data_IF_458692710071
#
_entry.id   IF_458692710071
#
_cell.length_a   1.000
_cell.length_b   1.000
_cell.length_c   1.000
_cell.angle_alpha   90.00
_cell.angle_beta   90.00
_cell.angle_gamma   90.00
#
_symmetry.space_group_name_H-M   'P 1'
#
loop_
_entity.id
_entity.type
_entity.pdbx_description
1 polymer ?
#
# COMPACT_ATOMS: atom_id res chain seq x y z
N UNK A 1 1.44 15.24 1.56
CA UNK A 1 2.43 15.02 0.54
C UNK A 1 2.34 16.40 -0.41
N UNK A 2 3.49 16.73 -1.11
CA UNK A 2 3.73 18.35 -2.07
C UNK A 2 4.17 17.88 -3.48
N UNK A 3 3.85 16.78 -3.74
CA UNK A 3 4.08 16.44 -4.90
C UNK A 3 2.84 15.78 -5.81
N UNK A 4 3.38 15.47 -6.99
CA UNK A 4 2.70 14.73 -7.99
C UNK A 4 3.29 12.86 -7.97
N UNK A 5 2.66 12.23 -7.38
CA UNK A 5 3.25 10.45 -7.67
C UNK A 5 2.70 9.63 -8.75
N UNK A 6 2.69 8.57 -9.01
CA UNK A 6 2.78 7.99 -9.85
C UNK A 6 2.01 6.63 -9.07
N UNK A 7 0.97 5.75 -10.01
CA UNK A 7 0.82 4.72 -9.13
C UNK A 7 -0.23 3.45 -10.32
N UNK A 8 0.26 2.46 -9.50
CA UNK A 8 -0.05 0.77 -10.56
C UNK A 8 -0.77 0.01 -9.93
N UNK A 9 -2.10 -0.18 -10.19
CA UNK A 9 -2.85 -1.64 -9.76
C UNK A 9 -2.59 -3.01 -10.32
N UNK A 10 -1.56 -3.65 -9.91
CA UNK A 10 -0.94 -4.37 -10.32
C UNK A 10 -1.18 -6.32 -9.99
N UNK A 11 -1.49 -7.03 -10.71
CA UNK A 11 -2.17 -8.95 -10.98
C UNK A 11 -0.99 -9.05 -11.02
N UNK A 12 -1.18 -10.51 -11.99
CA UNK A 12 -0.46 -11.30 -12.92
C UNK A 12 -0.26 -10.31 -13.79
N UNK A 13 -0.80 -9.32 -14.49
CA UNK A 13 -0.68 -8.19 -15.56
C UNK A 13 -0.05 -6.96 -14.77
N UNK A 14 0.58 -6.69 -15.47
CA UNK A 14 1.16 -4.94 -14.88
C UNK A 14 0.16 -3.82 -15.00
N UNK A 15 -0.26 -3.60 -14.39
CA UNK A 15 -1.19 -2.28 -14.44
C UNK A 15 -0.79 -1.36 -15.11
N UNK A 16 -2.02 -0.46 -15.59
CA UNK A 16 -1.58 1.29 -15.98
C UNK A 16 -1.19 1.85 -15.27
N UNK A 17 -0.30 2.69 -15.84
CA UNK A 17 0.46 3.92 -14.81
C UNK A 17 -0.66 4.98 -14.57
N UNK A 18 -0.89 5.46 -13.62
CA UNK A 18 -2.33 6.51 -13.39
C UNK A 18 -1.31 7.88 -12.63
N UNK A 19 -1.53 8.43 -12.69
CA UNK A 19 -1.30 10.18 -12.46
C UNK A 19 -1.65 10.67 -11.59
N UNK A 20 -1.19 11.11 -10.40
CA UNK A 20 -2.41 11.53 -8.72
C UNK A 20 -1.90 12.57 -9.16
N UNK A 21 -1.96 14.16 -9.09
CA UNK A 21 -1.31 15.15 -8.65
C UNK A 21 -1.50 15.84 -7.19
N UNK A 22 -0.94 16.34 -6.58
CA UNK A 22 -0.80 17.12 -5.24
C UNK A 22 -2.93 17.07 -4.76
N UNK A 23 -2.34 16.23 -3.81
CA UNK A 23 -3.91 16.07 -2.88
C UNK A 23 -4.95 14.90 -4.03
N UNK A 24 -4.65 14.44 -4.84
CA UNK A 24 -5.59 13.71 -5.65
C UNK A 24 -5.74 12.30 -4.81
N UNK A 25 -6.72 11.49 -5.50
CA UNK A 25 -7.08 10.40 -4.19
C UNK A 25 -7.16 9.21 -5.58
N UNK A 26 -7.06 8.39 -5.43
CA UNK A 26 -7.18 6.82 -5.85
C UNK A 26 -8.13 5.95 -5.56
N UNK A 27 -9.00 4.88 -6.33
CA UNK A 27 -10.05 4.32 -5.31
C UNK A 27 -9.54 2.99 -6.24
N UNK A 28 -10.30 1.82 -5.87
CA UNK A 28 -10.81 0.74 -6.39
C UNK A 28 -10.89 -0.01 -5.79
N UNK A 29 -12.36 -0.88 -6.41
CA UNK A 29 -12.69 -2.32 -5.65
C UNK A 29 -11.88 -3.54 -4.79
N UNK A 30 -11.93 -4.47 -4.93
CA UNK A 30 -11.48 -4.87 -4.24
C UNK A 30 -11.42 -6.47 -5.30
N UNK A 31 -10.18 -6.75 -6.14
CA UNK A 31 -10.24 -7.63 -7.23
C UNK A 31 -9.79 -9.14 -7.15
N UNK A 32 -10.14 -9.76 -7.91
CA UNK A 32 -9.22 -11.51 -7.39
C UNK A 32 -7.90 -11.08 -8.63
N UNK A 33 -7.20 -11.83 -8.22
CA UNK A 33 -5.51 -11.90 -9.29
C UNK A 33 -6.15 -13.42 -9.85
N UNK A 34 -5.94 -13.33 -11.29
CA UNK A 34 -6.56 -14.64 -11.60
C UNK A 34 -5.72 -15.92 -11.40
N UNK A 35 -4.51 -15.43 -10.77
CA UNK A 35 -2.77 -16.58 -10.69
C UNK A 35 -3.06 -16.84 -9.32
N UNK A 36 -4.38 -16.38 -8.79
CA UNK A 36 -4.87 -16.72 -7.14
C UNK A 36 -3.25 -16.14 -6.36
N UNK A 37 -2.97 -14.85 -6.80
CA UNK A 37 -1.70 -14.40 -5.75
C UNK A 37 -2.60 -12.99 -5.18
N UNK A 38 -1.40 -12.15 -4.58
CA UNK A 38 -2.35 -10.64 -4.30
C UNK A 38 -2.61 -9.67 -5.46
N UNK A 39 -2.71 -8.83 -5.06
CA UNK A 39 -2.92 -7.42 -5.63
C UNK A 39 -2.34 -6.58 -5.33
N UNK A 40 -1.06 -5.77 -5.95
CA UNK A 40 0.10 -5.07 -5.48
C UNK A 40 -0.06 -3.30 -6.11
N UNK A 41 -0.53 -2.56 -5.20
CA UNK A 41 -0.88 -1.39 -5.72
C UNK A 41 1.02 -0.83 -5.40
N UNK A 42 1.44 -0.44 -6.44
CA UNK A 42 2.49 0.53 -6.16
C UNK A 42 2.61 1.47 -6.41
N UNK A 43 3.21 2.81 -5.39
CA UNK A 43 3.25 3.95 -5.65
C UNK A 43 4.66 4.63 -5.85
N UNK A 44 4.68 5.37 -6.35
CA UNK A 44 6.15 6.46 -6.89
C UNK A 44 6.15 7.77 -6.57
N UNK A 45 7.38 8.45 -6.93
CA UNK A 45 7.60 9.14 -7.09
C UNK A 45 8.09 9.61 -8.37
N UNK A 46 8.18 9.15 -9.22
CA UNK A 46 8.69 8.45 -10.28
C UNK A 46 8.00 8.36 -11.43
N UNK A 47 7.72 8.36 -12.76
CA UNK A 47 6.77 7.34 -13.62
C UNK A 47 7.26 6.06 -13.96
N UNK A 48 8.10 5.57 -12.36
CA UNK A 48 8.16 4.06 -12.98
C UNK A 48 8.48 3.13 -11.82
N UNK A 49 8.88 2.07 -11.68
CA UNK A 49 8.29 1.25 -10.62
C UNK A 49 9.75 0.82 -9.84
N UNK A 50 10.70 1.79 -9.90
CA UNK A 50 11.96 1.37 -9.02
C UNK A 50 12.34 1.43 -7.87
N UNK A 51 11.53 2.40 -7.19
CA UNK A 51 11.47 3.31 -6.02
C UNK A 51 9.78 3.27 -5.58
N UNK A 52 9.11 1.84 -5.06
CA UNK A 52 7.96 1.80 -4.72
C UNK A 52 7.25 1.67 -3.43
N UNK A 53 6.70 2.26 -2.72
CA UNK A 53 5.31 2.17 -1.92
C UNK A 53 4.46 1.35 -1.99
N UNK A 54 4.19 0.22 -1.36
CA UNK A 54 2.80 -0.76 -2.14
C UNK A 54 2.69 -1.11 -0.78
N UNK A 55 0.36 -1.24 -1.01
CA UNK A 55 -0.16 -1.76 -0.76
C UNK A 55 -0.50 -3.04 -0.93
N UNK A 56 -0.49 -4.43 -0.34
CA UNK A 56 -0.60 -5.36 -0.88
C UNK A 56 -1.69 -5.91 -0.56
N UNK A 57 -2.74 -6.82 -1.31
CA UNK A 57 -4.00 -7.43 -0.87
C UNK A 57 -4.18 -9.19 -1.69
N UNK A 58 -4.91 -9.79 -0.58
CA UNK A 58 -5.07 -10.83 -1.81
C UNK A 58 -6.86 -11.15 -1.03
N UNK A 59 -7.42 -11.01 -1.69
CA UNK A 59 -9.48 -11.23 -1.81
C UNK A 59 -9.68 -12.80 -2.01
N UNK A 60 -9.60 -13.52 -0.84
CA UNK A 60 -10.10 -15.04 -0.03
C UNK A 60 -11.52 -15.04 0.21
N UNK A 61 -12.53 -15.21 -0.39
CA UNK A 61 -13.70 -15.74 -0.04
C UNK A 61 -14.08 -14.10 0.03
N UNK A 62 -14.75 -14.52 1.26
CA UNK A 62 -15.34 -12.95 2.03
C UNK A 62 -14.20 -12.03 3.15
N UNK A 63 -12.80 -12.40 3.03
CA UNK A 63 -11.47 -11.78 3.68
C UNK A 63 -10.58 -10.91 2.70
N UNK A 64 -10.14 -10.36 3.12
CA UNK A 64 -9.39 -9.94 2.89
C UNK A 64 -7.79 -9.78 3.30
N UNK A 65 -6.77 -10.40 2.85
CA UNK A 65 -5.23 -10.68 3.49
C UNK A 65 -4.42 -9.05 3.30
N UNK A 66 -3.87 -8.42 3.98
CA UNK A 66 -3.60 -6.81 3.28
C UNK A 66 -2.43 -6.59 4.18
N UNK A 67 -1.26 -5.75 3.48
CA UNK A 67 -0.26 -5.58 4.32
C UNK A 67 0.28 -3.82 3.56
N UNK A 68 1.22 -3.38 4.12
CA UNK A 68 2.11 -2.02 3.84
C UNK A 68 3.31 -2.39 3.28
N UNK A 69 4.05 -2.65 2.58
CA UNK A 69 5.06 -2.80 2.08
C UNK A 69 6.62 -2.02 1.60
N UNK A 70 7.76 -1.85 2.38
CA UNK A 70 8.65 -0.53 1.69
C UNK A 70 9.84 -1.20 1.79
N UNK A 71 9.69 -2.54 1.06
CA UNK A 71 11.16 -3.20 0.83
C UNK A 71 11.34 -2.88 -0.26
N UNK A 72 11.01 -2.62 -1.29
CA UNK A 72 11.31 -1.99 -2.56
C UNK A 72 11.68 -0.32 -2.68
N UNK A 73 11.15 0.20 -1.00
CA UNK A 73 12.19 1.95 -1.12
C UNK A 73 13.39 1.83 -0.97
N UNK A 74 14.02 2.80 -2.08
CA UNK A 74 15.43 3.14 -1.66
C UNK A 74 15.60 3.94 -0.37
N UNK A 75 16.50 3.83 0.79
CA UNK A 75 16.36 4.41 1.43
C UNK A 75 16.58 6.26 1.65
N UNK A 76 16.94 6.42 0.79
CA UNK A 76 16.35 7.40 0.65
C UNK A 76 15.08 8.75 0.27
N UNK A 77 14.51 7.57 -0.08
CA UNK A 77 12.56 7.76 -0.47
C UNK A 77 11.96 8.47 0.45
N UNK A 78 10.90 9.71 -0.26
CA UNK A 78 10.44 10.44 0.19
C UNK A 78 9.47 10.02 1.26
N UNK A 79 8.71 8.72 0.63
CA UNK A 79 7.94 8.04 1.87
C UNK A 79 8.03 7.29 3.26
N UNK A 80 9.34 7.23 3.70
CA UNK A 80 9.94 7.05 4.98
C UNK A 80 10.37 8.57 5.64
N UNK A 81 9.83 9.64 4.81
CA UNK A 81 10.10 10.97 5.55
C UNK A 81 8.73 11.27 5.56
N UNK A 82 7.87 11.04 5.02
CA UNK A 82 6.08 11.66 5.01
C UNK A 82 5.86 10.28 6.29
N UNK A 83 6.04 9.21 6.37
CA UNK A 83 4.74 8.72 7.19
C UNK A 83 4.07 8.42 6.46
N UNK A 84 2.70 7.40 7.37
CA UNK A 84 1.48 7.14 6.41
C UNK A 84 0.77 6.81 7.23
N UNK A 85 -0.44 6.37 7.00
CA UNK A 85 -1.47 5.51 7.82
C UNK A 85 -2.52 4.50 6.68
N UNK A 86 -2.86 3.35 7.62
CA UNK A 86 -4.25 2.78 6.91
C UNK A 86 -5.17 2.83 8.09
N UNK A 87 -6.47 3.64 7.74
CA UNK A 87 -7.29 3.45 8.25
C UNK A 87 -8.54 2.35 7.40
N UNK A 88 -9.04 1.52 8.39
CA UNK A 88 -10.33 0.83 8.12
C UNK A 88 -11.88 1.69 8.79
N UNK A 89 -12.45 1.39 8.05
CA UNK A 89 -14.14 1.69 8.15
C UNK A 89 -14.71 1.34 9.23
N UNK A 90 -13.80 -0.44 9.77
CA UNK A 90 -14.64 -0.97 10.33
C UNK A 90 -13.45 -1.33 11.33
N UNK A 91 -14.21 -1.58 13.04
CA UNK A 91 -13.42 -1.76 14.23
C UNK A 91 -12.74 -3.12 14.37
N UNK A 92 -13.14 -3.97 13.39
CA UNK A 92 -12.77 -5.37 13.50
C UNK A 92 -11.33 -5.36 12.34
N UNK A 93 -10.73 -4.56 11.97
CA UNK A 93 -9.96 -4.30 11.41
C UNK A 93 -8.68 -3.71 12.33
N UNK A 94 -7.53 -4.20 11.99
CA UNK A 94 -6.65 -3.19 12.76
C UNK A 94 -5.96 -2.58 11.61
N UNK A 95 -5.54 -0.64 12.53
CA UNK A 95 -5.07 0.05 11.55
C UNK A 95 -4.00 -0.12 11.53
N UNK A 96 -3.16 1.08 10.57
CA UNK A 96 -1.23 1.07 10.21
C UNK A 96 -1.21 2.52 10.79
N UNK A 97 0.11 2.68 11.75
CA UNK A 97 0.20 4.15 11.77
C UNK A 97 1.58 3.96 11.45
N UNK A 98 2.69 4.89 10.35
CA UNK A 98 3.92 5.05 10.14
C UNK A 98 3.88 6.40 10.73
N UNK A 99 4.66 6.45 11.62
CA UNK A 99 4.96 8.22 11.65
C UNK A 99 6.30 8.84 10.76
N UNK A 100 5.89 10.10 10.72
CA UNK A 100 7.00 10.81 9.67
C UNK A 100 8.80 10.74 10.26
N UNK A 101 9.58 10.13 9.71
CA UNK A 101 10.88 9.47 9.57
C UNK A 101 11.07 8.44 10.61
N UNK A 102 10.09 7.48 10.82
CA UNK A 102 10.49 6.02 11.03
C UNK A 102 10.73 4.75 9.96
N UNK A 103 11.89 5.07 9.99
CA UNK A 103 12.38 3.96 9.15
C UNK A 103 12.31 2.17 10.07
N UNK A 104 12.08 2.51 10.59
CA UNK A 104 11.63 1.18 10.99
C UNK A 104 10.31 0.45 11.40
N UNK A 105 9.22 0.96 10.75
CA UNK A 105 7.99 1.22 11.07
C UNK A 105 7.87 -0.53 11.30
N UNK A 106 7.21 -0.88 12.54
CA UNK A 106 6.68 -2.21 12.72
C UNK A 106 5.85 -2.66 11.92
N UNK A 107 4.68 -2.11 11.79
CA UNK A 107 3.60 -2.09 11.24
C UNK A 107 3.47 -2.01 9.47
N UNK A 108 4.60 -2.48 8.74
CA UNK A 108 5.07 -2.23 7.75
C UNK A 108 6.19 -3.26 7.34
N UNK A 109 6.01 -3.92 6.42
CA UNK A 109 7.06 -5.01 6.00
C UNK A 109 8.23 -4.43 5.43
N UNK A 110 9.65 -4.92 6.47
CA UNK A 110 11.16 -3.61 5.93
C UNK A 110 11.68 -4.55 5.00
N UNK A 111 12.26 -5.78 5.05
CA UNK A 111 12.56 -6.66 4.60
C UNK A 111 12.15 -8.10 4.36
N UNK A 112 12.35 -9.13 2.86
CA UNK A 112 11.51 -10.45 2.85
C UNK A 112 10.92 -11.24 3.63
N UNK A 113 11.38 -11.30 4.37
CA UNK A 113 11.58 -12.72 5.91
C UNK A 113 10.87 -11.47 6.99
N UNK A 114 10.39 -10.60 6.74
CA UNK A 114 9.29 -10.29 7.77
C UNK A 114 7.66 -10.64 7.47
N UNK A 115 7.25 -11.15 8.46
CA UNK A 115 5.87 -12.23 8.30
C UNK A 115 4.65 -11.57 9.29
N UNK A 116 5.45 -10.35 9.89
CA UNK A 116 4.52 -10.08 10.98
C UNK A 116 3.04 -9.17 10.69
N UNK A 117 3.70 -8.27 9.59
CA UNK A 117 2.82 -7.10 8.95
C UNK A 117 1.25 -7.37 8.42
N UNK A 118 0.92 -8.91 7.86
CA UNK A 118 0.17 -9.13 7.06
C UNK A 118 -1.28 -9.27 8.63
N UNK A 119 -2.09 -8.32 8.09
CA UNK A 119 -3.34 -8.34 8.63
C UNK A 119 -4.55 -9.08 7.48
N UNK A 120 -5.61 -9.13 8.54
CA UNK A 120 -6.83 -9.94 7.40
C UNK A 120 -7.80 -8.67 7.85
N UNK A 121 -9.36 -9.06 7.63
CA UNK A 121 -10.34 -7.84 7.14
C UNK A 121 -11.62 -8.38 6.76
N UNK A 122 -12.72 -8.44 6.98
CA UNK A 122 -13.85 -8.48 5.63
C UNK A 122 -13.96 -7.79 4.70
N UNK A 123 -13.94 -8.71 3.75
CA UNK A 123 -14.04 -7.82 2.41
C UNK A 123 -14.89 -6.85 1.90
N UNK A 124 -16.04 -6.69 2.87
CA UNK A 124 -17.01 -5.34 3.30
C UNK A 124 -16.07 -4.23 3.85
N UNK A 125 -15.27 -4.47 4.12
CA UNK A 125 -13.75 -3.14 4.98
C UNK A 125 -13.18 -2.06 4.15
N UNK A 126 -13.79 -1.00 3.54
CA UNK A 126 -12.54 -0.17 3.10
C UNK A 126 -11.43 0.32 3.82
N UNK A 127 -10.83 0.23 3.24
CA UNK A 127 -9.19 0.87 3.99
C UNK A 127 -9.09 1.83 2.78
N UNK A 128 -8.38 2.82 3.92
CA UNK A 128 -7.84 4.76 3.10
C UNK A 128 -6.40 4.75 3.88
N UNK A 129 -5.72 4.39 2.60
CA UNK A 129 -4.30 4.74 2.87
C UNK A 129 -3.98 6.54 2.31
N UNK A 130 -3.73 7.16 3.87
CA UNK A 130 -3.09 8.34 3.82
C UNK A 130 -1.57 8.66 3.80
N UNK A 131 -0.88 9.16 2.88
CA UNK A 131 0.17 9.37 2.32
C UNK A 131 0.84 11.01 2.85
N UNK A 132 2.03 10.82 3.78
CA UNK A 132 2.03 12.32 4.63
C UNK A 132 0.99 12.99 5.18
N UNK A 133 0.13 11.91 6.57
CA UNK A 133 -0.46 12.73 7.65
C UNK A 133 -0.20 14.02 7.93
#
# INVERSE_FOLDING_TARGET
>A
MGQTIYLWSTSDVAGTMVTLPVGGTYAESWKLNPDLGGISIKVATTPDEADVFQFEYTLVGDKIWWDVSLINLLLTSLFDKLGFTVTPDTSNCRAVTCPAGDTQCSDAYLFPSDDQATRSCVATTNLVLNLGP
#
